data_IF_404733026122
#
_entry.id   IF_404733026122
#
_cell.length_a   1.000
_cell.length_b   1.000
_cell.length_c   1.000
_cell.angle_alpha   90.00
_cell.angle_beta   90.00
_cell.angle_gamma   90.00
#
_symmetry.space_group_name_H-M   'P 1'
#
loop_
_entity.id
_entity.type
_entity.pdbx_description
1 polymer ?
#
# COMPACT_ATOMS: atom_id res chain seq x y z
N UNK A 1 -8.26 4.80 12.61
CA UNK A 1 -9.12 5.57 12.63
C UNK A 1 -8.66 6.68 11.49
N UNK A 2 -7.74 7.75 12.07
CA UNK A 2 -7.34 8.30 10.63
C UNK A 2 -7.00 7.75 9.66
N UNK A 3 -6.44 6.76 8.90
CA UNK A 3 -6.51 5.86 8.08
C UNK A 3 -7.53 5.58 7.23
N UNK A 4 -8.40 5.39 8.17
CA UNK A 4 -9.59 4.91 7.53
C UNK A 4 -10.46 6.22 6.88
N UNK A 5 -10.52 7.55 7.92
CA UNK A 5 -11.23 8.55 7.46
C UNK A 5 -10.57 9.31 6.34
N UNK A 6 -9.27 9.07 6.23
CA UNK A 6 -8.58 9.33 4.93
C UNK A 6 -8.49 8.75 3.57
N UNK A 7 -8.65 7.10 4.04
CA UNK A 7 -9.14 6.09 2.91
C UNK A 7 -10.72 6.30 2.61
N UNK A 8 -11.56 6.71 3.18
CA UNK A 8 -13.27 6.99 2.73
C UNK A 8 -13.42 7.72 2.10
N UNK A 9 -12.63 9.20 2.41
CA UNK A 9 -12.39 10.14 1.84
C UNK A 9 -12.17 10.28 0.30
N UNK A 10 -10.71 9.82 0.29
CA UNK A 10 -9.60 9.78 -1.20
C UNK A 10 -10.24 9.01 -1.88
N UNK A 11 -10.67 7.45 -1.34
CA UNK A 11 -11.26 6.90 -2.40
C UNK A 11 -12.80 6.38 -2.78
N UNK A 12 -13.31 7.96 -2.40
CA UNK A 12 -14.85 7.70 -2.48
C UNK A 12 -15.45 7.94 -3.89
N UNK A 13 -14.89 8.40 -4.86
CA UNK A 13 -15.14 8.76 -6.28
C UNK A 13 -14.49 7.60 -7.20
N UNK A 14 -13.41 6.39 -6.74
CA UNK A 14 -12.82 5.51 -7.40
C UNK A 14 -14.18 4.77 -7.84
N UNK A 15 -14.01 3.97 -9.00
CA UNK A 15 -15.00 2.56 -9.38
C UNK A 15 -14.95 1.53 -8.11
N UNK A 16 -16.25 1.16 -8.04
CA UNK A 16 -15.92 -0.05 -7.09
C UNK A 16 -15.81 0.10 -5.69
N UNK A 17 -15.52 1.74 -5.54
CA UNK A 17 -15.36 1.70 -4.16
C UNK A 17 -16.49 1.53 -2.92
N UNK A 18 -15.84 0.94 -2.16
CA UNK A 18 -16.89 0.17 -0.89
C UNK A 18 -16.33 1.06 0.21
N UNK A 19 -17.16 2.10 1.28
CA UNK A 19 -16.42 2.57 2.40
C UNK A 19 -15.96 1.33 3.49
N UNK A 20 -14.68 1.59 3.75
CA UNK A 20 -14.51 0.89 5.10
C UNK A 20 -14.62 1.54 6.67
N UNK A 21 -15.83 0.55 7.28
CA UNK A 21 -16.22 0.43 8.41
C UNK A 21 -14.83 0.81 9.52
N UNK A 22 -15.29 1.45 10.66
CA UNK A 22 -13.85 1.44 11.73
C UNK A 22 -14.07 -0.11 12.14
N UNK A 23 -14.76 -0.91 12.37
CA UNK A 23 -14.90 -2.35 13.09
C UNK A 23 -14.11 -3.27 12.10
N UNK A 24 -14.31 -3.19 10.54
CA UNK A 24 -13.48 -3.86 8.98
C UNK A 24 -12.04 -3.76 9.91
N UNK A 25 -11.45 -2.43 9.44
CA UNK A 25 -10.35 -1.48 9.80
C UNK A 25 -9.60 -1.97 11.01
N UNK A 26 -10.27 -2.28 12.14
CA UNK A 26 -9.50 -3.07 13.01
C UNK A 26 -9.57 -4.34 13.00
N UNK A 27 -10.61 -5.31 12.63
CA UNK A 27 -10.29 -6.49 12.17
C UNK A 27 -9.25 -6.70 11.61
N UNK A 28 -9.27 -5.93 10.28
CA UNK A 28 -7.61 -5.95 9.36
C UNK A 28 -6.34 -5.57 10.09
N UNK A 29 -6.55 -4.36 10.81
CA UNK A 29 -5.31 -3.60 11.67
C UNK A 29 -4.77 -5.34 12.53
N UNK A 30 -5.77 -5.98 13.24
CA UNK A 30 -5.36 -6.49 13.90
C UNK A 30 -4.70 -8.07 13.62
N UNK A 31 -5.10 -8.42 11.96
CA UNK A 31 -4.47 -9.43 11.44
C UNK A 31 -3.39 -9.01 10.53
N UNK A 32 -3.25 -7.61 10.22
CA UNK A 32 -2.11 -7.79 9.33
C UNK A 32 -0.81 -6.72 10.40
N UNK A 33 -1.04 -7.07 11.87
CA UNK A 33 -0.17 -6.42 12.96
C UNK A 33 1.09 -7.37 12.88
N UNK A 34 1.02 -8.46 12.61
CA UNK A 34 2.48 -9.25 12.21
C UNK A 34 3.49 -8.41 10.83
N UNK A 35 2.69 -7.97 10.15
CA UNK A 35 3.42 -7.60 8.68
C UNK A 35 3.39 -6.51 8.84
N UNK A 36 2.82 -5.50 9.45
CA UNK A 36 3.32 -3.99 9.77
C UNK A 36 4.67 -3.68 10.45
N UNK A 37 5.12 -2.45 9.39
CA UNK A 37 6.65 -1.72 10.13
C UNK A 37 6.36 -0.62 10.25
N UNK A 38 6.44 0.10 11.66
CA UNK A 38 6.42 1.18 11.51
C UNK A 38 7.22 2.49 10.67
N UNK A 39 8.24 1.94 10.10
CA UNK A 39 8.84 2.38 9.26
C UNK A 39 8.00 2.88 7.85
N UNK A 40 7.37 1.73 7.75
CA UNK A 40 6.71 1.70 6.40
C UNK A 40 5.04 2.21 6.65
N UNK A 41 5.28 3.39 7.79
CA UNK A 41 3.79 3.53 7.72
C UNK A 41 4.31 4.93 8.06
N UNK A 42 3.21 6.00 7.14
CA UNK A 42 3.89 7.56 7.57
C UNK A 42 2.41 8.32 6.81
N UNK A 43 2.31 9.30 7.80
CA UNK A 43 1.27 10.50 7.66
C UNK A 43 1.69 11.87 7.42
N UNK A 44 1.25 12.62 6.18
CA UNK A 44 1.50 14.15 5.78
C UNK A 44 0.18 14.75 6.57
N UNK A 45 0.70 15.62 7.49
CA UNK A 45 -0.23 16.74 8.20
C UNK A 45 -0.11 18.44 7.32
N UNK A 46 -1.20 18.60 7.41
CA UNK A 46 -0.90 20.26 7.03
C UNK A 46 -1.88 20.89 7.93
N UNK A 47 -1.24 22.01 8.42
CA UNK A 47 -1.92 23.14 9.73
C UNK A 47 -2.53 22.22 11.03
N UNK A 48 -1.81 21.00 11.07
CA UNK A 48 -1.84 19.88 12.18
C UNK A 48 -2.74 19.17 11.80
N UNK A 49 -3.57 18.58 10.65
CA UNK A 49 -4.49 17.94 10.49
C UNK A 49 -3.88 16.62 9.26
N UNK A 50 -4.23 15.23 9.96
CA UNK A 50 -3.07 14.37 9.01
C UNK A 50 -4.38 14.41 7.59
N UNK A 51 -3.89 15.01 6.68
CA UNK A 51 -4.39 14.90 5.35
C UNK A 51 -4.05 13.98 4.42
N UNK A 52 -2.83 13.16 4.82
CA UNK A 52 -2.77 11.92 3.76
C UNK A 52 -2.13 10.52 4.37
N UNK A 53 -1.89 9.93 3.87
CA UNK A 53 -0.76 8.33 4.34
C UNK A 53 -0.24 7.38 3.22
N UNK A 54 0.52 6.78 4.24
CA UNK A 54 1.32 5.41 2.93
C UNK A 54 0.73 4.52 3.83
N UNK A 55 1.10 3.20 3.28
CA UNK A 55 1.35 1.59 3.69
C UNK A 55 1.69 0.94 3.16
N UNK A 56 3.07 0.50 3.19
CA UNK A 56 3.60 -0.23 2.89
C UNK A 56 4.03 -1.60 3.62
N UNK A 57 3.80 -2.71 2.60
CA UNK A 57 3.81 -3.79 3.41
C UNK A 57 5.03 -4.94 2.78
N UNK A 58 5.75 -5.68 3.82
CA UNK A 58 6.47 -6.66 3.05
C UNK A 58 6.16 -7.50 2.01
N UNK A 59 6.74 -7.56 0.91
CA UNK A 59 6.23 -9.00 0.28
C UNK A 59 5.66 -10.12 0.51
N UNK A 60 4.85 -10.49 0.57
CA UNK A 60 4.69 -11.87 1.42
C UNK A 60 4.81 -12.97 0.55
N UNK A 61 4.07 -12.67 -0.40
CA UNK A 61 4.89 -13.57 -1.60
C UNK A 61 6.14 -14.30 -2.04
N UNK A 62 7.03 -13.47 -1.56
CA UNK A 62 8.02 -13.95 -1.31
C UNK A 62 8.35 -15.25 -0.24
N UNK A 63 7.60 -14.88 0.87
CA UNK A 63 7.46 -15.70 1.89
C UNK A 63 7.54 -17.11 2.14
N UNK A 64 6.18 -17.63 0.75
CA UNK A 64 5.11 -18.17 0.70
C UNK A 64 5.59 -18.80 -0.71
N UNK A 65 6.41 -18.60 -1.31
CA UNK A 65 6.68 -18.75 -2.74
C UNK A 65 7.14 -20.52 -3.15
N UNK A 66 7.74 -20.89 -2.10
CA UNK A 66 7.96 -22.70 -2.17
C UNK A 66 7.24 -22.99 -1.10
N UNK A 67 6.23 -22.59 -0.11
CA UNK A 67 5.44 -23.13 0.44
C UNK A 67 4.46 -24.46 -0.31
N UNK A 68 4.61 -24.26 -1.73
CA UNK A 68 3.28 -25.23 -2.25
C UNK A 68 2.04 -25.04 -1.83
N UNK A 69 1.26 -24.11 -1.14
CA UNK A 69 0.17 -23.73 -0.18
C UNK A 69 -0.23 -24.46 0.71
N UNK A 70 0.67 -25.09 1.16
CA UNK A 70 0.74 -26.35 2.70
C UNK A 70 1.72 -25.25 3.60
N UNK A 71 1.50 -24.96 4.84
CA UNK A 71 1.40 -24.82 6.27
C UNK A 71 2.35 -25.65 7.45
N UNK A 72 1.53 -27.06 6.89
CA UNK A 72 1.70 -27.61 7.73
C UNK A 72 2.97 -29.33 7.10
N UNK A 73 3.61 -29.76 7.81
CA UNK A 73 3.94 -29.81 9.21
C UNK A 73 4.70 -28.55 9.55
N UNK A 74 5.76 -28.18 8.88
CA UNK A 74 6.49 -27.24 9.35
C UNK A 74 6.77 -25.68 8.42
N UNK A 75 6.06 -25.73 7.25
CA UNK A 75 5.54 -24.43 6.34
C UNK A 75 5.38 -22.86 7.27
N UNK A 76 4.52 -23.13 8.81
CA UNK A 76 4.46 -22.02 9.09
C UNK A 76 5.80 -21.70 9.83
N UNK A 77 6.52 -22.38 10.58
CA UNK A 77 7.66 -21.83 10.84
C UNK A 77 8.60 -21.18 10.24
N UNK A 78 8.33 -21.96 8.63
CA UNK A 78 9.56 -21.14 7.59
C UNK A 78 8.94 -20.12 7.27
N UNK A 79 7.80 -19.47 7.36
CA UNK A 79 6.93 -18.55 6.89
C UNK A 79 7.19 -16.96 8.12
N UNK A 80 7.24 -17.77 9.63
CA UNK A 80 7.57 -17.00 10.57
C UNK A 80 8.76 -16.24 10.43
N UNK A 81 10.00 -17.50 10.16
CA UNK A 81 11.25 -16.81 10.60
C UNK A 81 11.73 -15.96 9.05
N UNK A 82 10.80 -16.59 8.30
CA UNK A 82 11.54 -15.60 6.78
C UNK A 82 10.83 -14.40 6.94
N UNK A 83 9.44 -13.62 7.59
CA UNK A 83 8.62 -12.54 8.04
C UNK A 83 9.35 -11.81 9.35
N UNK A 84 10.32 -12.59 10.06
CA UNK A 84 10.41 -11.77 11.02
C UNK A 84 12.31 -11.64 11.48
N UNK A 85 12.89 -12.64 10.81
CA UNK A 85 14.23 -12.75 10.60
C UNK A 85 15.28 -12.34 8.84
N UNK A 86 14.89 -13.33 8.69
CA UNK A 86 15.04 -12.96 6.96
C UNK A 86 14.69 -11.57 6.46
N UNK A 87 13.65 -11.26 6.95
CA UNK A 87 12.98 -10.39 5.94
C UNK A 87 12.74 -10.45 4.49
N UNK A 88 11.80 -9.74 4.01
CA UNK A 88 11.36 -9.57 2.72
C UNK A 88 12.62 -8.79 1.81
N UNK A 89 12.75 -9.41 0.36
CA UNK A 89 13.36 -8.53 -0.26
C UNK A 89 12.82 -7.16 -1.24
N UNK A 90 11.59 -7.25 -1.25
CA UNK A 90 10.07 -5.89 -1.21
C UNK A 90 9.32 -5.90 -0.89
N UNK A 91 8.79 -4.73 -1.07
CA UNK A 91 7.79 -4.29 -0.07
C UNK A 91 6.80 -3.70 -1.18
N UNK A 92 4.85 -3.62 -1.10
CA UNK A 92 4.00 -3.34 -1.79
C UNK A 92 3.36 -2.19 -1.12
N UNK A 93 3.43 -1.27 -1.66
CA UNK A 93 2.09 -0.11 -0.78
C UNK A 93 0.84 -0.29 -1.45
N UNK A 94 0.12 -1.38 -0.67
CA UNK A 94 -1.59 -1.55 -0.49
C UNK A 94 -2.03 -0.22 -0.47
N UNK A 95 -1.56 0.92 0.20
CA UNK A 95 -3.17 2.21 0.27
C UNK A 95 -2.42 3.05 0.47
N UNK A 96 -2.33 3.73 -0.23
CA UNK A 96 -2.27 5.50 -0.37
C UNK A 96 -3.43 6.32 -0.44
N UNK A 97 -3.45 7.48 0.49
CA UNK A 97 -4.60 7.95 0.23
C UNK A 97 -4.37 9.62 0.72
N UNK A 98 -4.76 10.63 -0.57
CA UNK A 98 -4.53 12.14 -0.16
C UNK A 98 -6.11 13.05 0.08
N UNK A 99 -6.66 13.50 1.07
CA UNK A 99 -7.94 14.09 1.32
C UNK A 99 -8.27 14.44 -0.09
N UNK A 100 -9.36 14.87 0.11
CA UNK A 100 -10.30 15.05 -1.88
C UNK A 100 -10.27 16.62 -2.29
N UNK A 101 -10.03 16.97 -0.81
CA UNK A 101 -9.83 19.00 -0.99
C UNK A 101 -8.97 19.29 -0.79
N UNK A 102 -7.43 18.46 -1.24
CA UNK A 102 -6.31 18.94 -1.74
C UNK A 102 -6.19 18.51 -3.36
N UNK A 103 -7.34 17.77 -4.02
CA UNK A 103 -6.95 17.14 -5.14
C UNK A 103 -6.88 18.53 -6.38
N UNK A 104 -5.93 18.39 -6.91
CA UNK A 104 -5.43 19.29 -7.99
C UNK A 104 -4.75 20.61 -7.27
N UNK A 105 -4.35 20.84 -6.02
CA UNK A 105 -3.99 21.62 -5.39
C UNK A 105 -2.61 21.01 -5.35
N UNK A 106 -1.22 22.29 -5.97
CA UNK A 106 0.11 22.19 -5.41
C UNK A 106 0.28 21.45 -4.41
N UNK A 107 0.05 21.05 -3.40
CA UNK A 107 0.18 20.63 -2.02
C UNK A 107 -0.16 19.22 -2.13
N UNK A 108 -1.33 18.83 -2.59
CA UNK A 108 -2.07 17.60 -3.03
C UNK A 108 -1.30 16.91 -4.07
N UNK A 109 -0.57 17.32 -5.24
CA UNK A 109 0.07 16.72 -6.14
C UNK A 109 1.42 16.36 -6.02
N UNK A 110 2.10 17.04 -4.68
CA UNK A 110 3.48 17.44 -4.33
C UNK A 110 3.29 15.88 -2.57
N UNK A 111 2.52 15.96 -1.98
CA UNK A 111 2.26 15.00 -1.11
C UNK A 111 2.35 12.80 -1.33
N UNK A 112 2.11 12.27 -2.02
CA UNK A 112 1.98 11.56 -3.07
C UNK A 112 4.10 11.23 -2.85
N UNK A 113 4.69 11.92 -3.83
CA UNK A 113 5.80 12.32 -3.77
C UNK A 113 6.98 12.02 -2.26
N UNK A 114 6.56 13.40 -1.68
CA UNK A 114 7.03 13.46 -0.22
C UNK A 114 6.57 11.54 0.37
N UNK A 115 5.39 11.62 0.57
CA UNK A 115 5.32 9.87 1.11
C UNK A 115 6.08 8.95 0.91
N UNK A 116 5.98 8.62 -0.46
CA UNK A 116 6.77 7.63 -1.18
C UNK A 116 8.59 7.82 -0.84
N UNK A 117 8.60 8.88 -0.75
CA UNK A 117 9.93 9.77 0.01
C UNK A 117 10.27 8.90 1.42
N UNK A 118 9.48 9.41 2.44
CA UNK A 118 9.45 9.23 3.38
C UNK A 118 9.38 7.56 4.12
N UNK A 119 9.20 6.45 3.11
CA UNK A 119 8.97 4.85 3.90
C UNK A 119 10.68 4.77 3.21
N UNK A 120 11.35 5.40 2.26
CA UNK A 120 12.71 5.11 1.90
C UNK A 120 13.82 4.81 2.59
N UNK A 121 14.07 5.39 3.47
CA UNK A 121 14.85 5.17 4.82
C UNK A 121 14.24 4.14 5.37
N UNK A 122 13.04 3.75 6.01
CA UNK A 122 12.97 2.68 6.56
C UNK A 122 12.91 1.24 5.83
N UNK A 123 13.08 1.62 3.99
CA UNK A 123 12.47 0.26 3.51
C UNK A 123 14.36 0.16 3.47
N UNK A 124 14.87 1.24 3.30
CA UNK A 124 16.79 0.73 3.30
C UNK A 124 17.13 -0.24 4.82
N UNK A 125 16.76 0.64 5.58
CA UNK A 125 17.13 -0.38 6.73
C UNK A 125 16.50 -1.92 6.67
N UNK A 126 15.55 -2.17 6.52
CA UNK A 126 14.77 -3.71 6.05
C UNK A 126 15.57 -4.20 4.93
N UNK A 127 16.31 -3.82 4.56
CA UNK A 127 17.39 -4.30 3.24
C UNK A 127 16.41 -4.70 2.08
N UNK A 128 15.05 -3.90 1.90
CA UNK A 128 14.08 -3.69 0.20
C UNK A 128 14.95 -2.92 0.00
N UNK A 129 15.16 -3.94 -2.05
CA UNK A 129 15.81 -3.38 -2.95
C UNK A 129 14.69 -3.14 -3.84
N UNK A 130 13.34 -3.04 -3.80
CA UNK A 130 12.55 -2.47 -4.46
C UNK A 130 10.74 -2.33 -3.91
N UNK A 131 10.12 -1.09 -4.57
CA UNK A 131 8.60 -1.13 -3.69
C UNK A 131 7.56 -1.34 -4.83
N UNK A 132 7.08 -2.20 -4.96
CA UNK A 132 5.69 -1.84 -5.65
C UNK A 132 4.61 -1.40 -5.39
N UNK A 133 3.96 -0.15 -6.09
CA UNK A 133 3.56 1.26 -5.90
C UNK A 133 2.22 0.53 -6.61
N UNK A 134 1.16 0.22 -5.82
CA UNK A 134 -0.02 -0.78 -7.04
C UNK A 134 -1.22 -0.71 -5.83
N UNK A 135 -2.69 -0.65 -6.35
CA UNK A 135 -3.13 -0.78 -7.78
C UNK A 135 -3.09 0.96 -7.89
N UNK A 136 -2.72 1.04 -9.21
CA UNK A 136 -2.83 2.63 -10.33
C UNK A 136 -3.93 2.42 -11.02
N UNK A 137 -5.46 2.97 -11.55
CA UNK A 137 -6.21 2.56 -12.05
C UNK A 137 -5.48 3.16 -13.09
N UNK A 138 -6.02 2.85 -14.25
CA UNK A 138 -5.51 3.23 -15.67
C UNK A 138 -5.80 4.77 -15.89
N UNK A 139 -7.18 4.77 -15.95
CA UNK A 139 -7.39 6.18 -15.94
C UNK A 139 -6.52 7.65 -15.27
N UNK A 140 -5.74 6.85 -13.88
CA UNK A 140 -5.88 7.85 -12.90
C UNK A 140 -4.06 8.05 -13.60
N UNK A 141 -4.24 8.76 -14.24
CA UNK A 141 -3.11 9.75 -15.21
C UNK A 141 -2.15 10.31 -14.31
N UNK A 142 -2.28 11.99 -13.36
CA UNK A 142 -1.57 12.23 -12.72
C UNK A 142 -0.89 11.40 -11.81
N UNK A 143 -1.43 10.71 -11.09
CA UNK A 143 -0.59 9.45 -10.45
C UNK A 143 0.02 8.50 -10.98
N UNK A 144 -0.18 8.01 -12.36
CA UNK A 144 0.95 7.45 -13.24
C UNK A 144 2.59 8.37 -13.65
N UNK A 145 1.97 9.56 -14.11
CA UNK A 145 2.95 10.63 -14.54
C UNK A 145 3.83 11.03 -13.60
N UNK A 146 2.94 10.92 -12.13
CA UNK A 146 4.40 11.47 -10.55
C UNK A 146 5.39 10.08 -10.45
N UNK A 147 4.50 8.89 -10.65
CA UNK A 147 5.64 7.79 -10.66
C UNK A 147 6.54 7.56 -11.66
N UNK A 148 6.46 7.24 -12.68
CA UNK A 148 7.04 7.77 -14.00
C UNK A 148 8.35 8.29 -13.90
N UNK A 149 7.90 9.92 -13.41
CA UNK A 149 9.52 10.79 -13.28
C UNK A 149 10.00 10.81 -11.97
N UNK A 150 9.78 9.31 -11.03
CA UNK A 150 9.97 9.01 -10.17
C UNK A 150 10.87 7.70 -10.43
N UNK A 151 10.90 7.15 -12.02
CA UNK A 151 11.73 6.04 -12.53
C UNK A 151 11.04 4.84 -12.15
N UNK A 152 9.77 4.66 -12.15
CA UNK A 152 8.83 3.95 -11.89
C UNK A 152 8.79 3.55 -13.24
N UNK A 153 8.26 2.03 -13.42
CA UNK A 153 7.94 1.60 -14.48
C UNK A 153 6.66 0.51 -14.72
N UNK A 154 5.72 0.81 -15.60
CA UNK A 154 4.78 -0.31 -15.12
C UNK A 154 4.98 -1.94 -15.59
N UNK A 155 4.88 -3.00 -15.20
CA UNK A 155 5.85 -3.70 -15.19
C UNK A 155 4.49 -5.03 -14.91
N UNK A 156 3.03 -5.06 -14.68
CA UNK A 156 2.07 -5.30 -14.96
C UNK A 156 1.11 -4.64 -14.96
N UNK A 157 0.23 -5.19 -16.27
CA UNK A 157 -1.12 -4.85 -15.85
C UNK A 157 -2.42 -5.66 -15.70
N UNK A 158 -3.49 -5.32 -15.47
CA UNK A 158 -4.36 -6.04 -14.49
C UNK A 158 -5.71 -5.66 -15.75
N UNK A 159 -6.18 -7.03 -15.69
CA UNK A 159 -7.80 -6.61 -16.77
C UNK A 159 -9.10 -7.47 -16.16
N UNK A 160 -10.37 -6.10 -15.29
CA UNK A 160 -11.56 -6.94 -14.99
C UNK A 160 -12.21 -7.14 -16.22
N UNK A 161 -12.96 -8.61 -16.64
CA UNK A 161 -13.86 -8.73 -17.72
C UNK A 161 -15.21 -8.80 -16.53
N UNK A 162 -15.99 -8.16 -17.71
CA UNK A 162 -17.42 -8.47 -17.24
C UNK A 162 -18.15 -9.28 -18.18
N UNK A 163 -19.07 -10.12 -17.62
CA UNK A 163 -20.01 -10.92 -19.16
C UNK A 163 -21.31 -10.57 -18.42
N UNK A 164 -22.33 -10.06 -19.26
CA UNK A 164 -23.58 -9.83 -18.64
C UNK A 164 -24.44 -11.33 -18.89
N UNK A 165 -24.65 -12.14 -17.94
CA UNK A 165 -25.90 -13.09 -18.10
C UNK A 165 -26.76 -13.15 -19.01
N UNK A 166 -26.74 -13.87 -19.99
CA UNK A 166 -27.49 -14.16 -20.98
C UNK A 166 -29.04 -14.93 -20.54
#
# INVERSE_FOLDING_TARGET
RTIVDIYNDAWSGNWGFVPLTESEADEMAKRMRVLLDERLVWFAEVDGEAVAFIVALPNVNEAIRDLGGSLLPFGWAKLLWRLKVKGAGSARVPLMGVRRHLAGTMIGSALPLQLVGAIWPGAIELGLRWIELSWILEDNLPMRRILERLGAHAYKTYRIYGKTPG
#
